data_IF_863862552604
#
_entry.id   IF_863862552604
#
_cell.length_a   1.000
_cell.length_b   1.000
_cell.length_c   1.000
_cell.angle_alpha   90.00
_cell.angle_beta   90.00
_cell.angle_gamma   90.00
#
_symmetry.space_group_name_H-M   'P 1'
#
loop_
_entity.id
_entity.type
_entity.pdbx_description
1 polymer ?
#
# COMPACT_ATOMS: atom_id res chain seq x y z
N UNK A 1 30.16 36.64 9.93
CA UNK A 1 31.76 36.67 9.67
C UNK A 1 31.91 37.40 8.49
N UNK A 2 31.46 37.33 7.55
CA UNK A 2 31.19 38.13 6.43
C UNK A 2 31.44 39.89 6.65
N UNK A 3 30.32 40.40 7.63
CA UNK A 3 30.21 41.49 8.69
C UNK A 3 31.86 42.11 9.24
N UNK A 4 32.33 41.42 9.49
CA UNK A 4 33.66 41.70 10.31
C UNK A 4 34.74 41.17 8.84
N UNK A 5 34.86 40.92 7.79
CA UNK A 5 35.57 41.24 6.36
C UNK A 5 35.12 42.75 6.15
N UNK A 6 34.05 42.97 5.97
CA UNK A 6 33.13 44.06 5.43
C UNK A 6 34.16 45.31 6.21
N UNK A 7 33.75 45.25 7.84
CA UNK A 7 34.57 46.28 8.19
C UNK A 7 35.95 46.38 8.64
N UNK A 8 36.33 45.42 8.18
CA UNK A 8 37.90 45.56 8.22
C UNK A 8 38.63 45.63 6.49
N UNK A 9 37.58 46.18 5.35
CA UNK A 9 38.47 46.49 4.32
C UNK A 9 37.53 48.02 4.06
N UNK A 10 36.68 48.12 4.61
CA UNK A 10 36.49 49.99 5.51
C UNK A 10 37.64 51.02 6.26
N UNK A 11 38.18 49.61 6.88
CA UNK A 11 38.91 50.36 7.62
C UNK A 11 40.52 50.85 7.06
N UNK A 12 41.06 50.00 5.65
CA UNK A 12 42.15 49.56 4.39
C UNK A 12 42.21 50.95 4.12
N UNK A 13 41.52 51.67 3.29
CA UNK A 13 41.22 52.58 2.55
C UNK A 13 42.01 52.05 1.27
N UNK A 14 41.96 50.45 1.01
CA UNK A 14 42.47 50.22 -0.24
C UNK A 14 41.49 50.36 -1.88
N UNK A 15 42.64 50.76 -2.67
CA UNK A 15 41.44 50.87 -3.93
C UNK A 15 40.99 49.33 -4.54
N UNK A 16 39.66 50.02 -5.46
CA UNK A 16 38.84 49.06 -5.41
C UNK A 16 39.25 47.93 -6.68
N UNK A 17 40.44 48.32 -7.14
CA UNK A 17 40.99 47.24 -8.52
C UNK A 17 42.29 46.47 -7.43
N UNK A 18 42.46 46.69 -6.12
CA UNK A 18 43.54 45.68 -5.75
C UNK A 18 43.33 44.38 -5.89
N UNK A 19 43.48 43.49 -6.59
CA UNK A 19 43.54 41.68 -5.86
C UNK A 19 43.92 41.58 -4.44
N UNK A 20 42.46 41.26 -3.69
CA UNK A 20 42.70 40.77 -1.82
C UNK A 20 43.63 39.78 -1.63
N UNK A 21 44.94 40.14 -1.29
CA UNK A 21 46.18 38.86 -1.14
C UNK A 21 46.30 38.73 -0.25
N UNK A 22 45.24 39.62 1.09
CA UNK A 22 45.57 39.40 2.79
C UNK A 22 45.34 37.28 2.42
N UNK A 23 46.26 37.01 3.13
CA UNK A 23 46.09 35.46 3.63
C UNK A 23 44.88 34.97 4.53
N UNK A 24 44.78 36.42 5.23
CA UNK A 24 43.40 36.03 6.18
C UNK A 24 41.68 35.73 5.18
N UNK A 25 42.10 37.01 4.10
CA UNK A 25 41.07 36.86 3.52
C UNK A 25 40.40 35.54 3.11
N UNK A 26 41.69 34.90 2.01
CA UNK A 26 41.78 33.51 1.44
C UNK A 26 41.15 32.41 2.57
N UNK A 27 42.06 32.09 3.27
CA UNK A 27 41.30 31.31 4.20
C UNK A 27 40.05 31.56 4.71
N UNK A 28 39.57 32.48 4.96
CA UNK A 28 37.68 32.73 5.33
C UNK A 28 36.97 32.51 3.60
N UNK A 29 37.65 32.84 2.71
CA UNK A 29 37.09 32.29 1.71
C UNK A 29 37.15 30.59 1.32
N UNK A 30 37.91 30.06 1.38
CA UNK A 30 38.32 29.00 1.28
C UNK A 30 37.70 27.70 2.53
N UNK A 31 37.32 28.50 3.62
CA UNK A 31 36.42 27.88 4.89
C UNK A 31 35.11 28.38 4.36
N UNK A 32 34.59 29.38 4.01
CA UNK A 32 33.23 29.19 3.53
C UNK A 32 32.75 28.44 2.61
N UNK A 33 34.14 28.41 1.55
CA UNK A 33 33.54 27.46 0.15
C UNK A 33 33.72 25.56 0.47
N UNK A 34 34.35 25.54 2.02
CA UNK A 34 34.33 23.78 2.24
C UNK A 34 33.22 23.82 3.14
N UNK A 35 32.31 24.60 4.06
CA UNK A 35 31.22 25.00 4.24
C UNK A 35 29.75 24.65 3.47
N UNK A 36 30.10 25.42 2.02
CA UNK A 36 29.44 25.11 0.97
C UNK A 36 29.25 23.71 0.81
N UNK A 37 30.69 23.22 0.39
CA UNK A 37 30.54 22.06 -0.33
C UNK A 37 30.22 20.58 0.84
N UNK A 38 30.25 21.17 1.89
CA UNK A 38 29.95 19.94 2.92
C UNK A 38 28.41 20.04 3.11
N UNK A 39 27.44 21.05 3.01
CA UNK A 39 26.45 21.51 3.07
C UNK A 39 25.71 20.40 1.58
N UNK A 40 26.64 20.92 0.69
CA UNK A 40 25.60 20.00 -0.61
C UNK A 40 26.05 18.49 -0.45
N UNK A 41 27.27 18.57 -0.28
CA UNK A 41 27.51 16.94 0.08
C UNK A 41 26.48 16.55 0.64
N UNK A 42 26.21 16.86 2.45
CA UNK A 42 25.29 16.20 2.68
C UNK A 42 23.56 16.16 2.08
N UNK A 43 23.32 17.52 1.49
CA UNK A 43 22.11 17.17 0.85
C UNK A 43 21.81 15.88 0.11
N UNK A 44 22.93 16.10 -0.94
CA UNK A 44 23.28 15.02 -1.81
C UNK A 44 23.16 13.59 -1.15
N UNK A 45 23.44 13.31 -0.17
CA UNK A 45 23.87 11.85 0.48
C UNK A 45 22.04 11.73 1.17
N UNK A 46 21.74 12.71 1.69
CA UNK A 46 19.90 12.59 2.00
C UNK A 46 19.29 12.28 0.85
N UNK A 47 19.37 12.35 -0.47
CA UNK A 47 18.72 12.38 -1.39
C UNK A 47 19.29 10.87 -1.85
N UNK A 48 19.95 10.77 -1.93
CA UNK A 48 20.61 9.07 -2.36
C UNK A 48 19.81 7.97 -1.24
N UNK A 49 20.17 8.40 0.33
CA UNK A 49 18.73 7.68 1.29
C UNK A 49 17.84 7.24 0.88
N UNK A 50 16.91 8.49 0.68
CA UNK A 50 15.85 8.25 0.25
C UNK A 50 15.51 7.53 -1.06
N UNK A 51 16.47 8.01 -2.34
CA UNK A 51 15.92 6.86 -3.08
C UNK A 51 16.37 5.68 -3.03
N UNK A 52 17.41 5.06 -2.57
CA UNK A 52 17.77 3.60 -1.91
C UNK A 52 16.80 3.33 -1.23
N UNK A 53 15.61 3.91 -0.35
CA UNK A 53 14.44 3.54 0.03
C UNK A 53 13.69 2.84 -1.08
N UNK A 54 13.15 4.17 -1.91
CA UNK A 54 12.32 3.67 -2.69
C UNK A 54 12.78 2.64 -3.73
N UNK A 55 14.19 2.44 -4.48
CA UNK A 55 13.91 1.74 -5.09
C UNK A 55 14.02 0.09 -4.67
N UNK A 56 14.51 -0.24 -3.27
CA UNK A 56 14.19 -1.56 -2.96
C UNK A 56 12.77 -1.77 -2.76
N UNK A 57 11.54 -0.56 -2.48
CA UNK A 57 10.42 -0.74 -2.55
C UNK A 57 9.64 -1.73 -3.70
N UNK A 58 10.49 -0.75 -4.60
CA UNK A 58 10.12 -0.66 -6.21
C UNK A 58 10.94 -2.62 -7.39
N UNK A 59 11.74 -2.59 -6.15
CA UNK A 59 12.23 -3.73 -6.86
C UNK A 59 11.20 -5.14 -6.41
N UNK A 60 11.04 -4.78 -4.98
CA UNK A 60 9.77 -5.82 -4.45
C UNK A 60 8.19 -5.57 -5.55
N UNK A 61 7.70 -4.74 -5.82
CA UNK A 61 6.94 -4.72 -6.63
C UNK A 61 6.97 -5.22 -8.10
N UNK A 62 7.80 -5.06 -8.52
CA UNK A 62 8.31 -5.26 -9.86
C UNK A 62 8.63 -6.40 -10.15
N UNK A 63 9.13 -7.46 -9.14
CA UNK A 63 9.05 -8.88 -8.88
C UNK A 63 7.80 -9.59 -8.64
N UNK A 64 6.67 -9.18 -7.65
CA UNK A 64 5.60 -9.27 -7.53
C UNK A 64 4.83 -9.38 -8.92
N UNK A 65 4.79 -8.56 -9.66
CA UNK A 65 4.21 -7.68 -11.19
C UNK A 65 4.67 -8.98 -11.95
N UNK A 66 6.12 -9.25 -11.90
CA UNK A 66 6.88 -10.73 -12.55
C UNK A 66 6.33 -11.79 -12.63
N UNK A 67 6.21 -12.38 -11.35
CA UNK A 67 5.32 -13.60 -11.28
C UNK A 67 4.17 -13.49 -11.81
N UNK A 68 3.28 -12.61 -11.53
CA UNK A 68 1.66 -12.45 -12.41
C UNK A 68 2.01 -12.91 -13.80
N UNK A 69 2.90 -11.70 -14.20
CA UNK A 69 2.74 -12.00 -15.65
C UNK A 69 3.25 -13.55 -16.39
N UNK A 70 4.07 -13.98 -15.91
CA UNK A 70 4.34 -15.06 -16.29
C UNK A 70 4.47 -16.53 -16.00
N UNK A 71 3.40 -16.48 -15.15
CA UNK A 71 2.55 -17.34 -14.78
C UNK A 71 2.85 -18.71 -13.80
N UNK A 72 3.12 -17.93 -12.15
CA UNK A 72 2.72 -18.29 -11.28
C UNK A 72 1.39 -19.28 -11.14
N UNK A 73 1.20 -20.40 -10.40
CA UNK A 73 -0.16 -20.57 -10.02
C UNK A 73 -1.17 -19.67 -9.26
N UNK A 74 -1.90 -18.19 -10.02
CA UNK A 74 -2.75 -17.71 -9.61
C UNK A 74 -3.63 -17.85 -8.34
N UNK A 75 -4.15 -19.21 -9.05
CA UNK A 75 -5.18 -19.37 -7.91
C UNK A 75 -4.86 -20.00 -6.45
N UNK A 76 -3.36 -20.80 -6.37
CA UNK A 76 -3.00 -21.03 -5.27
C UNK A 76 -2.09 -19.88 -4.77
N UNK A 77 -1.78 -18.74 -4.97
CA UNK A 77 -1.93 -17.67 -4.65
C UNK A 77 -2.61 -16.83 -4.03
N UNK A 78 -3.77 -16.34 -4.10
CA UNK A 78 -4.65 -15.56 -3.48
C UNK A 78 -5.18 -16.63 -2.75
N UNK A 79 -5.46 -17.77 -3.00
CA UNK A 79 -6.30 -18.95 -1.95
C UNK A 79 -5.25 -18.58 -0.51
N UNK A 80 -4.02 -18.67 -0.87
CA UNK A 80 -3.09 -18.45 0.41
C UNK A 80 -3.20 -16.93 0.95
N UNK A 81 -3.13 -15.76 -0.18
CA UNK A 81 -3.57 -14.59 0.55
C UNK A 81 -5.20 -14.26 1.46
N UNK A 82 -5.94 -14.90 0.95
CA UNK A 82 -7.62 -15.47 1.51
C UNK A 82 -7.45 -16.02 3.22
N UNK A 83 -6.93 -17.04 3.15
CA UNK A 83 -6.48 -17.86 4.37
C UNK A 83 -5.36 -16.78 5.48
N UNK A 84 -4.89 -16.27 4.95
CA UNK A 84 -3.99 -15.25 5.63
C UNK A 84 -5.02 -14.22 6.35
N UNK A 85 -5.81 -13.44 5.49
CA UNK A 85 -6.74 -12.34 5.93
C UNK A 85 -7.82 -13.02 6.92
N UNK A 86 -7.75 -14.48 6.29
CA UNK A 86 -9.29 -14.92 7.18
C UNK A 86 -8.81 -15.52 8.61
N UNK A 87 -7.33 -15.49 9.21
CA UNK A 87 -6.85 -16.06 9.83
C UNK A 87 -6.63 -14.66 10.69
N UNK A 88 -6.07 -13.74 10.13
CA UNK A 88 -6.17 -12.14 10.56
C UNK A 88 -7.07 -11.47 11.00
N UNK A 89 -8.21 -11.82 10.90
CA UNK A 89 -9.69 -11.57 10.95
C UNK A 89 -10.05 -12.82 12.39
N UNK A 90 -10.08 -13.90 12.60
CA UNK A 90 -10.13 -14.40 13.24
C UNK A 90 -8.99 -13.90 14.63
N UNK A 91 -7.74 -14.12 14.27
CA UNK A 91 -7.10 -14.12 15.27
C UNK A 91 -7.16 -13.14 16.49
N UNK A 92 -7.76 -11.65 16.58
CA UNK A 92 -8.65 -10.86 17.51
C UNK A 92 -9.45 -11.52 18.69
N UNK A 93 -10.65 -12.14 17.98
CA UNK A 93 -11.34 -13.24 18.35
C UNK A 93 -11.19 -14.09 19.43
N UNK A 94 -10.68 -14.96 19.40
CA UNK A 94 -9.68 -16.13 19.72
C UNK A 94 -8.51 -15.51 21.00
N UNK A 95 -8.14 -14.60 20.63
CA UNK A 95 -6.88 -14.23 21.49
C UNK A 95 -7.88 -13.33 22.84
N UNK A 96 -8.68 -13.30 22.58
CA UNK A 96 -9.56 -11.89 24.15
C UNK A 96 -10.55 -13.35 24.49
N UNK A 97 -10.93 -14.55 24.46
CA UNK A 97 -11.21 -15.71 25.29
C UNK A 97 -10.75 -17.41 24.49
N UNK A 98 -10.52 -17.94 25.45
CA UNK A 98 -10.18 -19.41 25.28
C UNK A 98 -11.91 -20.13 25.17
N UNK A 99 -12.13 -19.62 25.72
CA UNK A 99 -13.84 -20.13 25.68
C UNK A 99 -14.54 -19.41 24.18
N UNK A 100 -14.98 -21.13 23.43
CA UNK A 100 -15.96 -20.63 22.25
C UNK A 100 -17.10 -20.10 22.34
N UNK A 101 -17.49 -20.07 23.43
CA UNK A 101 -19.23 -19.56 24.14
C UNK A 101 -18.91 -18.26 24.11
N UNK A 102 -17.37 -17.46 24.25
CA UNK A 102 -16.95 -15.79 24.51
C UNK A 102 -16.63 -14.88 23.22
N UNK A 103 -16.53 -16.04 22.02
CA UNK A 103 -16.24 -15.80 20.80
C UNK A 103 -17.15 -14.46 20.52
N UNK A 104 -17.04 -13.22 19.14
CA UNK A 104 -17.89 -12.77 18.88
C UNK A 104 -18.15 -13.10 17.84
N UNK A 105 -19.17 -14.28 17.39
CA UNK A 105 -19.24 -14.62 15.88
C UNK A 105 -19.57 -13.19 15.18
N UNK A 106 -20.77 -12.88 15.78
CA UNK A 106 -21.47 -11.87 15.11
C UNK A 106 -20.41 -10.75 14.19
N UNK A 107 -19.33 -9.76 15.14
CA UNK A 107 -18.11 -9.30 14.56
C UNK A 107 -17.02 -9.93 13.53
N UNK A 108 -16.89 -11.44 13.99
CA UNK A 108 -16.43 -12.37 13.08
C UNK A 108 -16.84 -12.42 11.60
N UNK A 109 -18.41 -12.70 11.54
CA UNK A 109 -19.23 -13.00 10.32
C UNK A 109 -19.59 -11.54 9.53
N UNK A 110 -19.34 -10.62 10.00
CA UNK A 110 -19.62 -9.21 9.54
C UNK A 110 -18.26 -8.79 9.10
N UNK A 111 -17.23 -9.34 9.44
CA UNK A 111 -16.14 -8.86 9.35
C UNK A 111 -15.50 -9.92 7.40
N UNK A 112 -16.00 -11.13 7.65
CA UNK A 112 -15.84 -12.21 6.80
C UNK A 112 -17.02 -11.84 5.73
N UNK A 113 -17.92 -11.24 6.03
CA UNK A 113 -18.88 -10.93 4.54
C UNK A 113 -18.36 -9.54 3.77
N UNK A 114 -17.24 -8.80 4.35
CA UNK A 114 -16.77 -7.68 3.78
C UNK A 114 -15.96 -8.30 2.60
N UNK A 115 -14.94 -9.78 3.10
CA UNK A 115 -14.16 -10.49 1.93
C UNK A 115 -15.28 -10.59 0.58
N UNK A 116 -16.40 -11.53 1.05
CA UNK A 116 -17.11 -12.29 0.00
C UNK A 116 -18.56 -12.13 0.51
N UNK A 117 -19.28 -11.23 -0.31
CA UNK A 117 -20.53 -10.85 -0.13
C UNK A 117 -21.67 -12.70 -0.21
N UNK A 118 -20.52 -13.50 -0.64
CA UNK A 118 -21.21 -14.94 -0.62
C UNK A 118 -21.09 -15.68 0.43
N UNK A 119 -20.38 -15.49 1.80
CA UNK A 119 -20.17 -15.72 2.60
C UNK A 119 -21.50 -15.97 3.53
N UNK A 120 -21.95 -16.98 4.03
CA UNK A 120 -23.04 -17.06 5.03
C UNK A 120 -22.73 -17.73 6.54
N UNK A 121 -21.54 -17.27 7.52
CA UNK A 121 -21.60 -17.59 8.25
C UNK A 121 -22.23 -18.17 9.50
N UNK A 122 -22.65 -18.86 10.24
CA UNK A 122 -23.79 -19.14 10.65
C UNK A 122 -23.26 -18.56 12.37
N UNK A 123 -24.75 -17.57 12.68
CA UNK A 123 -24.52 -16.32 13.51
C UNK A 123 -24.42 -17.22 15.17
N UNK A 124 -25.22 -18.09 15.52
CA UNK A 124 -25.64 -19.27 16.69
C UNK A 124 -25.25 -20.83 16.75
N UNK A 125 -24.69 -21.19 17.76
CA UNK A 125 -24.15 -22.60 17.80
C UNK A 125 -25.13 -22.83 19.01
N UNK A 126 -25.07 -24.32 18.76
CA UNK A 126 -25.51 -25.07 19.84
C UNK A 126 -23.74 -25.26 21.16
N UNK A 127 -24.70 -25.50 22.09
CA UNK A 127 -24.28 -25.99 23.40
C UNK A 127 -22.90 -27.15 23.08
N UNK A 128 -23.36 -28.00 22.02
CA UNK A 128 -22.41 -28.83 21.83
C UNK A 128 -21.47 -28.95 20.83
N UNK A 129 -21.89 -27.54 19.71
CA UNK A 129 -21.01 -27.30 19.23
C UNK A 129 -20.21 -26.20 19.65
N UNK A 130 -20.11 -25.55 20.31
CA UNK A 130 -19.15 -24.97 21.36
C UNK A 130 -18.07 -25.59 22.06
N UNK A 131 -18.48 -26.47 22.45
CA UNK A 131 -17.90 -27.73 23.36
C UNK A 131 -17.23 -27.87 22.55
N UNK A 132 -17.52 -28.39 21.06
CA UNK A 132 -16.85 -29.31 20.08
C UNK A 132 -15.61 -28.39 19.55
N UNK A 133 -15.73 -26.94 19.78
CA UNK A 133 -15.03 -26.28 19.01
C UNK A 133 -14.01 -25.68 19.47
N UNK A 134 -12.72 -25.78 18.47
CA UNK A 134 -11.37 -25.53 18.72
C UNK A 134 -11.03 -24.24 17.45
N UNK A 135 -10.16 -23.13 18.01
CA UNK A 135 -9.62 -22.48 17.30
C UNK A 135 -9.02 -22.59 15.59
N UNK A 136 -8.45 -24.38 15.88
CA UNK A 136 -8.41 -24.51 14.75
C UNK A 136 -9.48 -25.20 13.99
N UNK A 137 -10.33 -25.37 14.80
CA UNK A 137 -11.33 -26.37 14.21
C UNK A 137 -12.65 -25.00 13.26
N UNK A 138 -12.41 -23.63 14.14
CA UNK A 138 -13.05 -22.78 13.59
C UNK A 138 -12.05 -22.11 12.11
N UNK A 139 -10.56 -22.30 12.47
CA UNK A 139 -10.26 -21.50 11.20
C UNK A 139 -10.21 -22.83 10.24
N UNK A 140 -9.80 -23.61 10.15
CA UNK A 140 -10.28 -24.86 9.07
C UNK A 140 -11.91 -24.78 8.63
N UNK A 141 -12.33 -24.84 9.44
CA UNK A 141 -14.16 -24.52 8.85
C UNK A 141 -14.43 -23.18 7.93
N UNK A 142 -13.72 -21.94 8.28
CA UNK A 142 -13.99 -20.63 7.42
C UNK A 142 -12.84 -20.89 6.41
N UNK A 143 -11.39 -21.44 6.22
CA UNK A 143 -11.03 -21.72 4.86
C UNK A 143 -11.94 -22.59 4.20
N UNK A 144 -12.14 -23.55 4.47
CA UNK A 144 -13.18 -24.65 3.52
C UNK A 144 -13.99 -23.92 3.24
N UNK A 145 -14.82 -23.10 3.93
CA UNK A 145 -16.44 -22.43 3.04
C UNK A 145 -15.50 -21.80 2.28
N UNK A 146 -14.59 -20.84 2.31
CA UNK A 146 -14.00 -19.95 1.39
C UNK A 146 -13.35 -20.55 0.06
N UNK A 147 -12.69 -21.50 0.28
CA UNK A 147 -12.38 -22.11 -0.40
C UNK A 147 -13.33 -22.83 -1.50
N UNK A 148 -14.64 -23.46 -1.05
CA UNK A 148 -15.72 -23.95 -1.85
C UNK A 148 -16.37 -22.70 -2.21
N UNK A 149 -16.20 -21.17 -1.98
CA UNK A 149 -17.03 -20.50 -2.62
C UNK A 149 -16.33 -20.02 -3.53
N UNK A 150 -15.08 -19.76 -3.60
CA UNK A 150 -13.66 -20.10 -4.70
C UNK A 150 -14.34 -20.96 -5.85
N UNK A 151 -14.28 -21.77 -5.43
CA UNK A 151 -14.66 -23.16 -6.46
C UNK A 151 -15.68 -23.09 -7.21
N UNK A 152 -16.67 -22.44 -6.45
CA UNK A 152 -18.03 -21.98 -7.03
C UNK A 152 -17.80 -20.88 -8.02
N UNK A 153 -17.61 -20.04 -7.86
CA UNK A 153 -17.02 -19.15 -8.40
C UNK A 153 -15.98 -19.19 -10.00
N UNK A 154 -15.29 -20.04 -9.57
CA UNK A 154 -14.59 -20.58 -11.03
C UNK A 154 -15.46 -21.06 -11.61
N UNK A 155 -16.21 -22.48 -11.63
CA UNK A 155 -17.14 -22.84 -11.91
C UNK A 155 -17.66 -21.93 -13.03
N UNK A 156 -18.32 -21.17 -12.07
CA UNK A 156 -19.15 -19.57 -12.88
C UNK A 156 -18.59 -19.32 -14.12
N UNK A 157 -17.64 -18.70 -14.08
CA UNK A 157 -16.70 -17.88 -15.01
C UNK A 157 -15.75 -18.83 -15.57
N UNK A 158 -15.59 -20.09 -15.76
CA UNK A 158 -14.94 -20.82 -16.52
C UNK A 158 -13.28 -20.80 -15.74
N UNK A 159 -12.47 -22.16 -15.80
CA UNK A 159 -11.22 -22.33 -15.17
C UNK A 159 -10.48 -21.11 -15.90
N UNK A 160 -9.87 -21.03 -17.08
CA UNK A 160 -9.24 -20.21 -17.80
C UNK A 160 -9.81 -18.36 -18.14
N UNK A 161 -10.98 -18.33 -17.71
CA UNK A 161 -11.23 -17.06 -18.03
C UNK A 161 -10.91 -16.41 -16.13
N UNK A 162 -11.42 -17.54 -15.18
CA UNK A 162 -11.23 -17.00 -13.99
C UNK A 162 -9.81 -16.46 -13.62
N UNK A 163 -8.78 -16.94 -14.42
CA UNK A 163 -6.93 -17.09 -14.58
C UNK A 163 -6.27 -15.21 -15.45
N UNK A 164 -7.37 -14.97 -16.17
CA UNK A 164 -6.97 -13.94 -16.76
C UNK A 164 -7.94 -12.88 -15.80
N UNK A 165 -8.90 -13.21 -15.32
CA UNK A 165 -9.74 -12.20 -14.19
C UNK A 165 -8.95 -11.63 -13.43
N UNK A 166 -8.31 -12.98 -12.63
CA UNK A 166 -7.15 -12.83 -11.28
C UNK A 166 -5.80 -11.83 -11.81
N UNK A 167 -5.36 -12.37 -13.17
CA UNK A 167 -4.33 -11.14 -13.17
C UNK A 167 -4.26 -10.06 -13.35
N UNK A 168 -5.56 -10.20 -14.40
CA UNK A 168 -6.04 -8.43 -14.40
C UNK A 168 -6.47 -7.56 -12.93
N UNK A 169 -7.02 -8.09 -11.92
CA UNK A 169 -7.40 -7.67 -10.78
C UNK A 169 -6.49 -7.14 -10.61
N UNK A 170 -5.27 -8.63 -10.12
CA UNK A 170 -3.90 -8.12 -9.38
C UNK A 170 -3.25 -7.25 -9.99
N UNK A 171 -2.67 -7.32 -10.92
CA UNK A 171 -1.85 -5.33 -12.26
C UNK A 171 -2.72 -4.78 -11.71
N UNK A 172 -4.35 -4.67 -12.01
CA UNK A 172 -4.59 -3.39 -11.49
C UNK A 172 -4.76 -2.98 -10.10
N UNK A 173 -4.96 -3.61 -9.11
CA UNK A 173 -4.61 -3.04 -7.87
C UNK A 173 -3.31 -2.67 -7.26
N UNK A 174 -2.32 -3.62 -8.01
CA UNK A 174 -0.91 -3.25 -7.70
C UNK A 174 -0.58 -2.27 -8.37
N UNK A 175 -1.20 -1.71 -9.36
CA UNK A 175 -0.76 -0.73 -10.18
C UNK A 175 -1.40 0.73 -9.69
N UNK A 176 -2.77 0.53 -9.18
CA UNK A 176 -3.38 1.72 -8.70
C UNK A 176 -2.70 2.27 -6.83
N UNK A 177 -2.78 0.84 -6.59
CA UNK A 177 -2.07 1.20 -5.07
C UNK A 177 -0.75 1.43 -5.18
N UNK A 178 0.18 1.10 -5.89
CA UNK A 178 1.65 1.15 -5.78
C UNK A 178 1.66 3.02 -6.47
N UNK A 179 0.75 3.48 -7.29
CA UNK A 179 1.03 4.93 -7.54
C UNK A 179 0.66 5.87 -6.52
N UNK A 180 -0.52 5.56 -6.07
CA UNK A 180 -0.67 6.04 -4.54
C UNK A 180 -0.03 6.06 -3.63
N UNK A 181 0.96 5.31 -3.33
CA UNK A 181 2.15 5.06 -2.23
C UNK A 181 3.35 5.79 -3.08
N UNK A 182 3.34 6.49 -4.27
CA UNK A 182 4.55 6.99 -4.20
C UNK A 182 4.50 7.93 -4.39
N UNK A 183 3.25 8.78 -4.43
CA UNK A 183 2.76 10.12 -4.15
C UNK A 183 2.77 9.94 -2.82
N UNK A 184 2.25 9.51 -1.88
CA UNK A 184 2.44 9.31 -0.15
C UNK A 184 3.76 9.55 0.13
N UNK A 185 4.95 9.14 -0.51
CA UNK A 185 5.60 8.78 -0.31
C UNK A 185 7.01 10.24 -0.56
N UNK A 186 6.30 10.66 -1.85
CA UNK A 186 6.62 12.37 -2.13
C UNK A 186 6.03 13.06 -1.06
N UNK A 187 4.89 13.51 -0.61
CA UNK A 187 4.61 14.07 0.58
C UNK A 187 5.41 13.75 1.60
N UNK A 188 5.86 12.17 2.03
CA UNK A 188 6.49 12.29 3.19
C UNK A 188 7.92 12.75 3.36
N UNK A 189 8.81 12.66 2.05
CA UNK A 189 9.68 13.09 1.78
C UNK A 189 9.89 14.51 1.44
N UNK A 190 8.82 15.22 1.55
CA UNK A 190 8.62 16.99 1.40
C UNK A 190 8.57 17.22 2.98
N UNK A 191 7.67 16.53 3.63
CA UNK A 191 7.27 16.69 5.27
C UNK A 191 8.54 16.06 6.19
N UNK A 192 9.32 15.54 6.31
CA UNK A 192 10.23 15.13 6.73
C UNK A 192 11.68 15.73 7.32
N UNK A 193 11.73 16.87 6.60
CA UNK A 193 12.58 18.30 7.18
C UNK A 193 12.58 18.71 8.54
N UNK A 194 10.41 18.99 8.55
CA UNK A 194 10.60 19.09 9.96
C UNK A 194 10.91 18.72 10.85
N UNK A 195 10.84 17.14 10.85
CA UNK A 195 11.24 16.47 11.79
C UNK A 195 12.91 16.32 12.34
N UNK A 196 13.61 16.84 11.90
CA UNK A 196 14.70 17.64 11.83
C UNK A 196 15.15 18.24 13.03
N UNK A 197 14.17 19.37 13.31
CA UNK A 197 13.93 19.92 14.11
C UNK A 197 14.00 19.55 15.61
N UNK A 198 13.50 18.43 15.66
CA UNK A 198 13.17 17.00 16.90
C UNK A 198 14.21 16.57 16.75
N UNK A 199 15.88 16.42 16.40
CA UNK A 199 17.08 16.17 16.80
C UNK A 199 17.06 14.74 16.04
N UNK A 200 16.20 14.05 15.40
CA UNK A 200 15.54 13.09 14.82
C UNK A 200 16.68 13.41 12.94
N UNK A 201 17.12 12.13 12.65
CA UNK A 201 17.62 12.05 11.50
C UNK A 201 16.93 12.06 10.56
N UNK A 202 16.21 12.81 9.59
CA UNK A 202 15.43 12.65 8.46
C UNK A 202 15.56 11.39 7.74
N UNK A 203 16.88 10.81 7.14
CA UNK A 203 16.75 9.87 6.22
C UNK A 203 16.48 8.34 7.33
N UNK A 204 16.83 8.55 8.56
CA UNK A 204 16.05 6.91 9.05
C UNK A 204 14.63 7.40 9.56
N UNK A 205 14.14 7.95 9.96
CA UNK A 205 12.56 8.84 9.73
C UNK A 205 11.77 8.47 8.67
N UNK A 206 12.76 8.70 7.58
CA UNK A 206 11.95 8.97 6.21
C UNK A 206 12.12 7.21 5.88
N UNK A 207 13.18 6.40 6.78
CA UNK A 207 12.70 4.50 6.40
C UNK A 207 11.86 3.93 6.95
N UNK A 208 12.19 4.22 7.86
CA UNK A 208 11.29 3.58 9.36
C UNK A 208 9.31 4.16 9.03
N UNK A 209 9.35 5.21 8.32
CA UNK A 209 7.89 5.23 8.08
C UNK A 209 7.36 4.78 6.75
N UNK A 210 8.22 5.40 5.88
CA UNK A 210 8.41 4.56 4.18
C UNK A 210 8.25 3.65 4.73
N UNK A 211 8.65 2.49 5.26
CA UNK A 211 8.62 1.33 5.67
C UNK A 211 7.06 0.45 5.96
N UNK A 212 6.60 1.36 7.25
CA UNK A 212 5.32 1.13 7.41
C UNK A 212 3.87 1.22 6.67
N UNK A 213 4.32 2.72 5.66
CA UNK A 213 3.10 2.97 4.35
C UNK A 213 3.34 1.78 3.53
N UNK A 214 4.60 1.47 3.36
CA UNK A 214 4.88 0.26 2.35
C UNK A 214 4.29 -1.01 2.47
N UNK A 215 4.57 -1.72 3.97
CA UNK A 215 3.57 -2.83 4.54
C UNK A 215 1.76 -2.54 4.65
N UNK A 216 1.52 -1.44 5.03
CA UNK A 216 0.09 -1.37 4.79
C UNK A 216 -0.48 -1.34 3.65
N UNK A 217 0.38 -0.62 2.25
CA UNK A 217 0.47 -1.01 0.34
C UNK A 217 0.36 -2.58 0.63
N UNK A 218 0.81 -3.06 0.64
CA UNK A 218 0.96 -4.51 0.48
C UNK A 218 0.03 -5.43 1.22
N UNK A 219 -0.43 -5.03 2.23
CA UNK A 219 -1.84 -5.46 2.86
C UNK A 219 -2.70 -5.25 2.21
N UNK A 220 -2.98 -3.61 1.71
CA UNK A 220 -4.09 -3.10 1.13
C UNK A 220 -4.26 -4.28 -0.48
N UNK A 221 -3.01 -4.40 -1.10
CA UNK A 221 -3.25 -5.25 -2.09
C UNK A 221 -3.49 -6.98 -2.23
N UNK A 222 -3.34 -7.25 -0.75
CA UNK A 222 -4.13 -8.66 -0.48
C UNK A 222 -5.12 -8.48 -0.25
N UNK A 223 -6.00 -7.71 0.42
CA UNK A 223 -7.31 -7.71 0.80
C UNK A 223 -8.16 -7.07 -0.63
N UNK A 224 -7.84 -5.81 -0.96
CA UNK A 224 -8.14 -5.58 -1.84
C UNK A 224 -8.81 -6.88 -3.65
N UNK A 225 -7.48 -7.51 -3.82
CA UNK A 225 -7.43 -8.48 -4.73
C UNK A 225 -7.95 -9.89 -4.25
N UNK A 226 -8.31 -9.74 -3.49
CA UNK A 226 -9.06 -11.24 -2.91
C UNK A 226 -10.65 -10.99 -2.75
N UNK A 227 -10.53 -9.52 -1.93
CA UNK A 227 -11.82 -9.31 -2.04
C UNK A 227 -12.60 -8.99 -3.60
N UNK A 228 -11.84 -8.34 -4.49
CA UNK A 228 -12.47 -8.49 -6.61
C UNK A 228 -12.20 -9.46 -6.55
N UNK A 229 -11.71 -10.41 -6.38
CA UNK A 229 -11.75 -11.79 -6.87
C UNK A 229 -13.05 -12.82 -6.21
N UNK A 230 -13.44 -12.55 -5.18
CA UNK A 230 -14.35 -13.61 -4.61
C UNK A 230 -15.95 -12.64 -4.93
N UNK A 231 -16.09 -10.86 -5.43
CA UNK A 231 -17.08 -10.36 -5.72
C UNK A 231 -16.92 -10.56 -7.04
N UNK A 232 -16.14 -10.75 -7.99
CA UNK A 232 -16.10 -10.43 -9.23
C UNK A 232 -17.66 -11.20 -10.37
N UNK A 233 -18.22 -10.34 -11.16
CA UNK A 233 -19.49 -11.14 -11.78
C UNK A 233 -18.82 -10.22 -13.01
N UNK A 234 -19.17 -11.58 -14.08
CA UNK A 234 -18.35 -11.74 -15.25
C UNK A 234 -20.29 -11.04 -15.94
N UNK A 235 -20.15 -9.95 -16.73
CA UNK A 235 -21.66 -9.73 -17.62
C UNK A 235 -21.34 -10.57 -18.66
N UNK A 236 -22.20 -11.25 -19.20
CA UNK A 236 -22.41 -12.21 -20.42
C UNK A 236 -23.03 -11.28 -21.77
N UNK A 237 -22.52 -11.10 -23.00
CA UNK A 237 -22.63 -10.30 -23.86
C UNK A 237 -24.25 -9.52 -23.99
N UNK A 238 -24.81 -11.16 -23.64
CA UNK A 238 -26.53 -10.99 -24.00
C UNK A 238 -26.76 -9.65 -22.60
N UNK A 239 -26.31 -10.11 -21.80
CA UNK A 239 -26.84 -8.58 -20.81
C UNK A 239 -26.12 -7.72 -20.44
N UNK A 240 -25.05 -7.18 -21.27
CA UNK A 240 -24.75 -6.48 -21.10
C UNK A 240 -25.37 -5.63 -22.11
N UNK A 241 -25.79 -6.16 -23.66
CA UNK A 241 -26.75 -5.68 -24.54
C UNK A 241 -28.26 -5.27 -23.92
N UNK A 242 -28.69 -6.14 -23.32
CA UNK A 242 -29.96 -6.11 -22.58
C UNK A 242 -29.75 -4.70 -21.28
N UNK A 243 -28.77 -4.97 -20.72
CA UNK A 243 -28.49 -3.62 -19.90
C UNK A 243 -28.89 -2.45 -20.99
N UNK A 244 -27.76 -2.09 -22.09
CA UNK A 244 -27.92 -1.24 -22.60
C UNK A 244 -28.93 -0.41 -23.45
N UNK A 245 -29.65 -1.52 -24.21
CA UNK A 245 -31.25 -1.07 -24.42
C UNK A 245 -31.93 -1.07 -23.21
N UNK A 246 -32.10 -1.64 -22.37
CA UNK A 246 -32.86 -0.96 -21.14
C UNK A 246 -32.09 0.45 -20.91
N UNK A 247 -31.27 0.99 -20.73
CA UNK A 247 -30.82 2.10 -20.80
C UNK A 247 -31.47 3.30 -21.74
N UNK A 248 -31.17 2.98 -22.76
CA UNK A 248 -31.40 3.29 -23.95
C UNK A 248 -33.20 3.57 -24.44
N UNK A 249 -34.11 2.89 -23.64
CA UNK A 249 -35.19 2.91 -23.83
C UNK A 249 -35.96 4.21 -22.13
N UNK A 250 -34.96 4.17 -21.21
CA UNK A 250 -35.03 4.95 -20.30
C UNK A 250 -34.99 6.27 -20.62
N UNK A 251 -33.92 6.63 -21.50
CA UNK A 251 -33.33 7.65 -21.80
C UNK A 251 -34.27 8.57 -23.03
N UNK A 252 -35.37 7.54 -23.75
CA UNK A 252 -36.21 8.17 -24.92
C UNK A 252 -37.50 8.24 -24.53
N UNK A 253 -37.67 7.89 -22.76
CA UNK A 253 -39.12 8.32 -22.72
C UNK A 253 -39.01 9.45 -21.88
N UNK A 254 -37.62 10.42 -21.58
CA UNK A 254 -37.33 11.44 -20.89
C UNK A 254 -37.21 12.25 -22.35
N UNK A 255 -36.99 12.12 -23.44
CA UNK A 255 -37.04 13.20 -24.15
C UNK A 255 -38.34 13.77 -25.04
N UNK A 256 -39.67 12.96 -24.93
CA UNK A 256 -40.96 13.20 -25.31
C UNK A 256 -42.12 13.42 -24.75
N UNK A 257 -41.45 14.36 -23.34
CA UNK A 257 -42.39 15.15 -22.52
C UNK A 257 -41.69 16.86 -22.71
N UNK A 258 -41.18 17.15 -23.62
CA UNK A 258 -40.75 19.23 -23.63
C UNK A 258 -41.62 19.19 -24.82
#
# INVERSE_FOLDING_TARGET
>A
RMDSIARMMEKTDMPEDMPIQAGMVSKAIEGAQRQVESMHFAARKNVLEYDDVMNVQRNVIYDERRKVLFGEDLREYIMNMAHKIINAIIDPIVVESKFPEEWDFETLNRNLKKISSGYRGKSSYSTEELNAMTEDSLRQSVCEEFDRLYDEKEKEIGTEHMREVERMILLRVVDNLWMDHIDAMDQLKSGIGLRALGQQDPAAAYAKEGFDMFEQMISAIQEDTVKYCYNVTVETRAERKAIMEAESATKSDYVDEG
#
